data_IF_040649410115
#
_entry.id   IF_040649410115
#
_cell.length_a   1.000
_cell.length_b   1.000
_cell.length_c   1.000
_cell.angle_alpha   90.00
_cell.angle_beta   90.00
_cell.angle_gamma   90.00
#
_symmetry.space_group_name_H-M   'P 1'
#
loop_
_entity.id
_entity.type
_entity.pdbx_description
1 polymer ?
#
# COMPACT_ATOMS: atom_id res chain seq x y z
N UNK A 1 7.05 -88.95 -41.22
CA UNK A 1 7.05 -87.50 -40.64
C UNK A 1 6.56 -86.50 -41.13
N UNK A 2 5.05 -86.20 -41.15
CA UNK A 2 4.59 -85.12 -41.62
C UNK A 2 4.25 -83.94 -41.01
N UNK A 3 4.58 -82.97 -40.11
CA UNK A 3 4.41 -81.77 -39.34
C UNK A 3 3.00 -81.39 -40.05
N UNK A 4 2.08 -80.73 -39.47
CA UNK A 4 0.69 -80.10 -39.77
C UNK A 4 1.33 -78.73 -38.71
N UNK A 5 1.22 -77.64 -39.69
CA UNK A 5 1.28 -76.64 -39.28
C UNK A 5 -0.08 -75.64 -39.21
N UNK A 6 -0.56 -75.19 -37.94
CA UNK A 6 -1.93 -74.66 -37.63
C UNK A 6 -1.17 -73.18 -38.18
N UNK A 7 -2.20 -72.61 -39.09
CA UNK A 7 -2.53 -71.33 -39.11
C UNK A 7 -2.84 -70.18 -37.58
N UNK A 8 -2.40 -69.86 -37.03
CA UNK A 8 -3.17 -68.92 -36.44
C UNK A 8 -3.39 -67.71 -37.14
N UNK A 9 -4.75 -67.58 -36.90
CA UNK A 9 -5.01 -66.22 -37.76
C UNK A 9 -4.90 -65.11 -36.79
N UNK A 10 -4.15 -63.86 -37.30
CA UNK A 10 -4.10 -63.10 -35.82
C UNK A 10 -5.10 -61.80 -35.58
N UNK A 11 -5.47 -61.93 -33.90
CA UNK A 11 -6.47 -61.39 -33.97
C UNK A 11 -7.00 -60.23 -34.25
N UNK A 12 -7.55 -59.81 -35.46
CA UNK A 12 -8.00 -58.95 -35.77
C UNK A 12 -8.96 -58.34 -35.22
N UNK A 13 -9.69 -59.00 -34.05
CA UNK A 13 -10.83 -58.79 -32.86
C UNK A 13 -10.69 -57.72 -32.36
N UNK A 14 -9.60 -57.96 -31.27
CA UNK A 14 -9.20 -57.26 -30.23
C UNK A 14 -9.15 -55.98 -30.61
N UNK A 15 -8.60 -55.21 -31.74
CA UNK A 15 -8.19 -54.07 -32.01
C UNK A 15 -9.37 -52.86 -32.22
N UNK A 16 -10.36 -53.95 -32.80
CA UNK A 16 -11.55 -53.23 -33.36
C UNK A 16 -12.63 -53.08 -32.25
N UNK A 17 -12.88 -54.28 -31.12
CA UNK A 17 -13.82 -53.67 -29.86
C UNK A 17 -13.01 -52.85 -29.14
N UNK A 18 -11.38 -52.61 -29.38
CA UNK A 18 -11.02 -51.42 -28.05
C UNK A 18 -11.29 -50.18 -28.57
N UNK A 19 -11.35 -50.19 -30.01
CA UNK A 19 -11.79 -48.65 -30.58
C UNK A 19 -13.27 -48.56 -30.55
N UNK A 20 -13.83 -49.29 -30.84
CA UNK A 20 -15.77 -49.02 -30.67
C UNK A 20 -15.24 -48.78 -29.36
N UNK A 21 -14.82 -49.37 -27.90
CA UNK A 21 -15.09 -49.21 -26.75
C UNK A 21 -14.91 -47.55 -26.27
N UNK A 22 -13.28 -47.06 -26.57
CA UNK A 22 -12.84 -45.89 -26.75
C UNK A 22 -13.93 -44.84 -27.50
N UNK A 23 -14.37 -45.37 -28.36
CA UNK A 23 -15.19 -44.07 -29.35
C UNK A 23 -16.40 -44.33 -28.50
N UNK A 24 -16.83 -45.27 -27.95
CA UNK A 24 -18.37 -45.28 -27.22
C UNK A 24 -18.07 -44.21 -25.94
N UNK A 25 -16.52 -44.85 -25.25
CA UNK A 25 -16.55 -43.76 -23.89
C UNK A 25 -16.23 -42.13 -24.23
N UNK A 26 -15.79 -41.69 -25.45
CA UNK A 26 -15.36 -40.87 -25.72
C UNK A 26 -16.89 -39.57 -26.10
N UNK A 27 -17.69 -40.70 -26.97
CA UNK A 27 -19.08 -39.96 -26.84
C UNK A 27 -19.93 -39.68 -25.46
N UNK A 28 -19.96 -40.58 -24.63
CA UNK A 28 -20.14 -40.69 -23.43
C UNK A 28 -19.99 -39.43 -22.43
N UNK A 29 -18.04 -39.53 -22.73
CA UNK A 29 -18.03 -38.01 -22.40
C UNK A 29 -18.42 -36.74 -22.72
N UNK A 30 -18.41 -37.22 -24.20
CA UNK A 30 -18.71 -35.66 -24.39
C UNK A 30 -19.83 -35.47 -24.15
N UNK A 31 -21.08 -36.23 -24.13
CA UNK A 31 -22.79 -35.69 -23.86
C UNK A 31 -22.39 -35.11 -22.43
N UNK A 32 -21.55 -35.84 -21.39
CA UNK A 32 -21.10 -36.01 -20.10
C UNK A 32 -20.66 -34.31 -19.48
N UNK A 33 -19.76 -34.00 -20.27
CA UNK A 33 -19.42 -32.63 -20.40
C UNK A 33 -20.00 -31.60 -21.67
N UNK A 34 -20.89 -32.07 -22.34
CA UNK A 34 -21.84 -30.94 -22.72
C UNK A 34 -22.96 -30.21 -22.09
N UNK A 35 -23.47 -31.18 -21.36
CA UNK A 35 -24.63 -31.84 -20.15
C UNK A 35 -23.68 -30.47 -18.94
N UNK A 36 -22.49 -30.65 -18.37
CA UNK A 36 -21.71 -30.40 -17.27
C UNK A 36 -22.35 -28.54 -17.37
N UNK A 37 -22.32 -28.01 -16.00
CA UNK A 37 -22.61 -26.64 -15.72
C UNK A 37 -21.32 -26.36 -14.66
N UNK A 38 -20.44 -25.64 -15.09
CA UNK A 38 -19.01 -25.40 -14.45
C UNK A 38 -18.36 -23.72 -13.70
N UNK A 39 -18.02 -22.78 -13.10
CA UNK A 39 -17.74 -21.92 -13.46
C UNK A 39 -16.18 -22.53 -12.95
N UNK A 40 -15.28 -21.26 -12.94
CA UNK A 40 -13.48 -21.95 -13.27
C UNK A 40 -12.82 -20.23 -13.12
N UNK A 41 -12.22 -19.98 -11.95
CA UNK A 41 -11.55 -18.96 -11.66
C UNK A 41 -10.19 -18.95 -12.68
N UNK A 42 -10.32 -17.65 -13.51
CA UNK A 42 -9.33 -17.94 -14.87
C UNK A 42 -8.18 -17.30 -14.18
N UNK A 43 -8.36 -15.97 -13.30
CA UNK A 43 -7.20 -14.78 -12.93
C UNK A 43 -8.04 -14.14 -11.62
N UNK A 44 -6.82 -13.84 -10.69
CA UNK A 44 -7.21 -13.02 -10.23
C UNK A 44 -6.22 -12.00 -9.46
N UNK A 45 -6.38 -11.06 -9.24
CA UNK A 45 -5.84 -9.97 -8.85
C UNK A 45 -6.17 -9.15 -7.55
N UNK A 46 -6.46 -9.60 -6.37
CA UNK A 46 -7.07 -9.37 -5.53
C UNK A 46 -5.79 -8.97 -4.38
N UNK A 47 -6.90 -8.00 -3.19
CA UNK A 47 -6.00 -7.45 -1.92
C UNK A 47 -5.34 -9.25 -1.14
N UNK A 48 -4.44 -8.66 0.24
CA UNK A 48 -3.78 -9.90 0.10
C UNK A 48 -3.62 -9.75 2.05
N UNK A 49 -4.62 -10.57 2.73
CA UNK A 49 -4.84 -11.01 3.96
C UNK A 49 -3.35 -10.81 4.18
N UNK A 50 -2.39 -9.79 4.91
CA UNK A 50 -1.16 -9.80 5.31
C UNK A 50 -1.68 -9.71 7.14
N UNK A 51 -0.98 -11.00 7.63
CA UNK A 51 -0.40 -11.15 8.89
C UNK A 51 0.91 -10.57 9.37
N UNK A 52 1.19 -9.76 9.89
CA UNK A 52 2.31 -8.89 9.98
C UNK A 52 2.69 -9.61 11.86
N UNK A 53 3.86 -9.39 12.00
CA UNK A 53 4.60 -9.46 13.22
C UNK A 53 4.69 -8.71 14.20
N UNK A 54 4.48 -6.98 13.55
CA UNK A 54 4.34 -5.73 14.36
C UNK A 54 3.51 -5.10 13.69
N UNK A 55 2.89 -4.92 14.63
CA UNK A 55 1.25 -3.65 13.66
C UNK A 55 1.75 -2.43 13.83
N UNK A 56 1.98 -1.83 12.95
CA UNK A 56 2.19 -0.24 13.06
C UNK A 56 0.72 0.38 13.10
N UNK A 57 1.24 1.55 14.24
CA UNK A 57 -0.18 2.65 14.55
C UNK A 57 -0.30 3.33 13.97
N UNK A 58 -1.05 4.40 13.40
CA UNK A 58 -1.46 5.31 13.04
C UNK A 58 -2.04 6.12 13.67
N UNK A 59 -1.88 7.82 13.63
CA UNK A 59 -2.86 8.34 14.27
C UNK A 59 -4.40 7.75 13.75
N UNK A 60 -5.49 8.28 15.15
CA UNK A 60 -6.87 8.58 14.08
C UNK A 60 -7.36 9.29 13.20
N UNK A 61 -7.61 9.57 12.14
CA UNK A 61 -7.87 10.31 11.03
C UNK A 61 -8.91 11.27 11.43
N UNK A 62 -9.96 10.73 12.51
CA UNK A 62 -10.76 11.79 13.15
C UNK A 62 -10.42 12.49 14.57
N UNK A 63 -8.74 12.21 14.60
CA UNK A 63 -8.17 13.38 15.50
C UNK A 63 -8.67 14.86 15.70
N UNK A 64 -9.03 15.40 16.97
CA UNK A 64 -9.67 16.61 16.71
C UNK A 64 -8.40 18.08 16.16
N UNK A 65 -7.21 17.66 16.54
CA UNK A 65 -5.77 17.96 16.37
C UNK A 65 -5.45 18.17 14.60
N UNK A 66 -5.83 17.10 13.98
CA UNK A 66 -5.55 16.59 12.19
C UNK A 66 -6.90 17.58 11.60
N UNK A 67 -8.15 17.26 12.35
CA UNK A 67 -9.32 18.27 11.86
C UNK A 67 -9.27 19.28 11.94
N UNK A 68 -9.02 20.14 12.93
CA UNK A 68 -8.15 21.76 13.66
C UNK A 68 -7.02 21.61 12.50
N UNK A 69 -6.40 20.93 12.01
CA UNK A 69 -5.30 21.14 10.52
C UNK A 69 -5.78 21.44 9.77
N UNK A 70 -5.88 20.43 9.13
CA UNK A 70 -7.23 20.61 7.90
C UNK A 70 -7.71 22.12 7.78
N UNK A 71 -8.74 22.45 8.46
CA UNK A 71 -9.46 23.68 9.03
C UNK A 71 -8.35 24.75 8.60
N UNK A 72 -7.72 24.96 9.81
CA UNK A 72 -6.54 26.46 9.98
C UNK A 72 -5.84 26.16 8.46
N UNK A 73 -5.30 25.21 8.27
CA UNK A 73 -4.37 25.44 7.10
C UNK A 73 -5.26 25.74 5.61
N UNK A 74 -6.42 25.17 5.65
CA UNK A 74 -6.85 25.04 4.53
C UNK A 74 -6.77 24.03 3.46
N UNK A 75 -6.08 23.11 4.19
CA UNK A 75 -5.46 21.57 3.24
C UNK A 75 -6.81 21.50 2.24
N UNK A 76 -7.87 21.43 1.87
CA UNK A 76 -8.59 21.01 1.13
C UNK A 76 -8.19 22.10 -0.22
N UNK A 77 -8.20 23.51 0.28
CA UNK A 77 -7.59 23.97 -0.88
C UNK A 77 -6.67 24.29 -1.81
N UNK A 78 -5.53 23.93 -0.59
CA UNK A 78 -4.13 23.63 -0.88
C UNK A 78 -4.53 22.46 -2.16
N UNK A 79 -4.72 21.35 -2.19
CA UNK A 79 -5.11 20.33 -2.87
C UNK A 79 -5.99 20.21 -3.90
N UNK A 80 -7.04 21.58 -3.76
CA UNK A 80 -8.25 21.54 -4.92
C UNK A 80 -7.82 21.39 -6.26
N UNK A 81 -6.57 21.54 -7.01
CA UNK A 81 -6.63 21.13 -8.21
C UNK A 81 -6.10 19.80 -8.62
N UNK A 82 -5.57 18.90 -7.34
CA UNK A 82 -5.61 17.61 -7.64
C UNK A 82 -6.19 16.80 -7.99
N UNK A 83 -6.17 15.98 -8.95
CA UNK A 83 -7.04 14.98 -9.61
C UNK A 83 -7.04 13.84 -9.06
N UNK A 84 -5.99 13.41 -8.21
CA UNK A 84 -5.74 12.12 -8.28
C UNK A 84 -5.56 12.18 -6.47
N UNK A 85 -5.27 11.15 -6.20
CA UNK A 85 -4.31 10.82 -4.26
C UNK A 85 -3.35 11.33 -4.50
N UNK A 86 -2.79 10.77 -5.57
CA UNK A 86 -1.19 11.16 -5.54
C UNK A 86 -0.95 12.68 -5.59
N UNK A 87 -1.18 12.86 -6.60
CA UNK A 87 -1.01 14.42 -6.90
C UNK A 87 -1.61 15.55 -5.86
N UNK A 88 -2.40 14.97 -4.89
CA UNK A 88 -2.60 15.61 -3.93
C UNK A 88 -1.96 15.80 -2.85
N UNK A 89 -1.14 14.21 -2.70
CA UNK A 89 0.47 13.99 -1.09
C UNK A 89 1.39 15.08 -2.09
N UNK A 90 1.69 15.03 -3.47
CA UNK A 90 2.83 16.10 -3.83
C UNK A 90 2.71 17.58 -3.44
N UNK A 91 1.26 17.90 -3.88
CA UNK A 91 0.80 19.52 -3.14
C UNK A 91 1.04 19.64 -1.86
N UNK A 92 0.66 18.57 -1.43
CA UNK A 92 1.09 18.40 0.77
C UNK A 92 2.47 18.30 0.56
N UNK A 93 3.53 17.68 -0.16
CA UNK A 93 4.68 17.72 -0.01
C UNK A 93 5.37 19.36 -0.65
N UNK A 94 4.70 19.71 -1.13
CA UNK A 94 5.17 21.30 -1.69
C UNK A 94 4.91 22.13 -0.43
N UNK A 95 3.95 22.24 -0.14
CA UNK A 95 3.03 23.34 1.04
C UNK A 95 3.69 22.87 2.13
N UNK A 96 4.34 21.93 2.34
CA UNK A 96 5.18 21.45 3.75
C UNK A 96 6.35 22.32 3.73
N UNK A 97 7.20 22.08 2.47
CA UNK A 97 8.25 22.85 2.06
C UNK A 97 8.62 24.47 2.27
N UNK A 98 7.47 25.01 1.43
CA UNK A 98 7.15 26.29 1.77
C UNK A 98 6.73 26.85 2.95
N UNK A 99 7.02 26.10 4.60
CA UNK A 99 6.35 26.33 5.10
C UNK A 99 7.56 27.69 6.14
N UNK A 100 8.97 26.99 5.62
CA UNK A 100 10.26 27.78 6.38
C UNK A 100 11.34 27.16 5.39
N UNK A 101 12.59 28.29 5.44
CA UNK A 101 14.03 27.60 5.43
C UNK A 101 14.94 27.30 6.30
N UNK A 102 15.44 26.01 6.07
CA UNK A 102 15.98 25.23 7.26
C UNK A 102 17.29 26.35 8.22
N UNK A 103 16.96 25.98 9.46
CA UNK A 103 17.58 26.76 10.65
C UNK A 103 18.58 25.62 10.99
N UNK A 104 19.27 26.58 12.40
CA UNK A 104 20.50 26.38 12.77
C UNK A 104 20.69 26.02 14.28
N UNK A 105 19.53 26.60 15.07
CA UNK A 105 18.97 26.51 16.12
C UNK A 105 17.65 26.09 16.00
N UNK A 106 17.10 25.24 17.24
CA UNK A 106 16.23 24.25 16.93
C UNK A 106 15.68 23.89 18.89
N UNK A 107 14.59 24.66 19.02
CA UNK A 107 13.58 24.13 20.29
C UNK A 107 12.96 22.88 19.34
N UNK A 108 12.98 21.21 20.19
CA UNK A 108 12.65 20.41 19.72
C UNK A 108 11.25 20.37 20.29
N UNK A 109 9.87 20.55 19.29
CA UNK A 109 8.83 20.45 20.14
C UNK A 109 8.23 19.27 19.99
N UNK A 110 6.87 18.66 20.25
CA UNK A 110 5.69 17.82 20.35
C UNK A 110 5.81 17.46 18.71
N UNK A 111 5.64 16.21 18.68
CA UNK A 111 5.17 15.71 17.54
C UNK A 111 4.13 16.00 16.62
N UNK A 112 3.26 17.54 16.58
CA UNK A 112 2.29 18.05 16.09
C UNK A 112 2.47 19.18 15.27
N UNK A 113 2.14 18.79 14.07
CA UNK A 113 2.19 19.65 13.09
C UNK A 113 1.89 21.14 13.63
N UNK A 114 0.65 21.44 14.09
CA UNK A 114 -0.20 22.46 14.57
C UNK A 114 0.87 23.33 15.37
N UNK A 115 1.81 23.54 15.83
CA UNK A 115 2.51 23.50 17.28
C UNK A 115 4.20 23.95 16.20
N UNK A 116 4.33 22.72 15.67
CA UNK A 116 5.64 23.09 14.71
C UNK A 116 5.64 24.14 13.39
N UNK A 117 4.26 24.55 13.34
CA UNK A 117 3.89 25.45 12.09
C UNK A 117 4.43 27.06 13.01
N UNK A 118 3.37 27.22 14.06
CA UNK A 118 3.18 27.92 15.33
C UNK A 118 4.42 28.27 15.82
N UNK A 119 5.39 27.74 15.82
CA UNK A 119 6.66 28.24 16.28
C UNK A 119 7.27 28.48 15.52
N UNK A 120 7.77 28.06 13.97
CA UNK A 120 8.40 28.37 12.79
C UNK A 120 7.96 29.95 12.35
N UNK A 121 6.61 29.78 12.14
CA UNK A 121 6.07 31.37 11.84
C UNK A 121 6.58 32.63 12.97
N UNK A 122 5.97 32.14 14.45
CA UNK A 122 5.96 32.86 15.25
C UNK A 122 7.51 33.16 16.23
N UNK A 123 8.29 32.21 16.07
CA UNK A 123 9.46 32.37 16.71
C UNK A 123 10.73 31.78 16.22
N UNK A 124 10.68 32.01 14.69
CA UNK A 124 12.00 31.30 13.68
C UNK A 124 12.38 30.35 14.19
N UNK A 125 11.62 29.14 14.45
CA UNK A 125 12.13 27.89 15.36
C UNK A 125 12.16 26.86 14.01
N UNK A 126 13.21 26.94 12.98
CA UNK A 126 12.79 26.72 11.85
C UNK A 126 13.68 25.22 11.92
N UNK A 127 12.47 24.16 11.91
CA UNK A 127 13.11 22.58 11.81
C UNK A 127 13.65 22.48 10.43
N UNK A 128 14.59 21.23 10.54
CA UNK A 128 14.80 20.09 9.82
C UNK A 128 14.29 18.85 9.41
N UNK A 129 14.74 18.32 8.65
CA UNK A 129 13.89 17.10 7.91
C UNK A 129 13.25 16.13 8.37
N UNK A 130 13.30 16.07 9.78
CA UNK A 130 11.90 15.14 10.90
C UNK A 130 10.46 16.38 11.43
N UNK A 131 10.76 17.84 11.08
CA UNK A 131 9.91 18.93 11.14
C UNK A 131 8.81 18.87 9.90
N UNK A 132 9.75 18.95 9.08
CA UNK A 132 8.54 18.41 7.54
C UNK A 132 8.20 17.57 7.46
N UNK A 133 8.76 16.28 7.88
CA UNK A 133 8.23 14.73 7.57
C UNK A 133 6.80 15.01 8.72
N UNK A 134 7.19 15.56 9.49
CA UNK A 134 5.72 15.50 10.76
C UNK A 134 5.05 16.16 10.23
N UNK A 135 5.06 17.27 9.79
CA UNK A 135 4.20 18.49 9.27
C UNK A 135 3.67 17.80 7.74
N UNK A 136 4.18 17.06 6.82
CA UNK A 136 3.53 16.71 5.51
C UNK A 136 2.27 14.88 6.01
N UNK A 137 3.42 14.56 6.87
CA UNK A 137 2.29 13.05 7.18
C UNK A 137 0.99 13.87 8.01
N UNK A 138 1.38 14.41 8.82
CA UNK A 138 -0.06 14.87 9.37
C UNK A 138 -1.16 15.44 8.90
N UNK A 139 -0.90 16.42 7.96
CA UNK A 139 -1.22 17.03 6.72
C UNK A 139 -1.73 15.97 5.99
N UNK A 140 -1.42 14.55 5.42
CA UNK A 140 -2.02 13.47 4.90
C UNK A 140 -3.02 12.72 6.05
N UNK A 141 -2.63 12.71 6.61
CA UNK A 141 -3.55 12.05 7.83
C UNK A 141 -5.05 12.85 7.88
N UNK A 142 -4.64 14.17 8.14
CA UNK A 142 -5.92 14.76 8.21
C UNK A 142 -7.26 15.26 7.20
N UNK A 143 -6.14 14.97 5.97
CA UNK A 143 -7.02 14.78 4.93
C UNK A 143 -7.24 13.33 4.39
N UNK A 144 -7.42 12.43 5.57
CA UNK A 144 -7.99 10.71 5.52
C UNK A 144 -6.60 10.13 4.59
N UNK A 145 -5.83 10.63 4.29
CA UNK A 145 -4.42 9.37 3.60
C UNK A 145 -3.67 8.93 4.71
N UNK A 146 -3.39 7.87 4.52
CA UNK A 146 -2.41 7.25 5.21
C UNK A 146 -0.82 7.91 4.85
N UNK A 147 -0.48 7.99 6.32
CA UNK A 147 1.21 8.03 6.05
C UNK A 147 2.04 7.85 7.34
N UNK A 148 3.20 7.37 7.26
CA UNK A 148 4.59 6.73 8.03
C UNK A 148 5.84 7.58 8.08
N UNK A 149 6.55 7.29 8.80
CA UNK A 149 7.50 7.90 9.48
C UNK A 149 8.71 6.88 8.69
N UNK A 150 9.59 7.65 8.19
CA UNK A 150 10.67 6.77 7.84
C UNK A 150 11.99 7.63 7.98
N UNK A 151 13.29 6.55 8.49
CA UNK A 151 14.05 7.14 9.34
C UNK A 151 15.65 6.74 7.94
N UNK A 152 16.01 7.38 7.40
CA UNK A 152 17.31 6.88 6.46
C UNK A 152 18.38 7.37 7.17
N UNK A 153 19.69 7.39 6.26
CA UNK A 153 21.22 7.80 7.18
C UNK A 153 21.10 8.80 6.83
N UNK A 154 21.12 9.81 8.20
CA UNK A 154 21.36 11.21 8.90
C UNK A 154 20.13 12.08 8.13
N UNK A 155 18.91 11.19 7.75
CA UNK A 155 17.60 12.02 7.41
C UNK A 155 16.45 11.37 7.34
N UNK A 156 15.48 12.38 7.91
CA UNK A 156 14.18 11.97 7.52
C UNK A 156 13.42 12.11 6.65
N UNK A 157 12.63 11.07 6.18
CA UNK A 157 11.51 11.45 5.20
C UNK A 157 10.07 10.50 5.83
N UNK A 158 8.87 10.82 4.75
CA UNK A 158 7.82 9.69 5.32
C UNK A 158 7.22 9.23 4.05
N UNK A 159 6.43 7.95 4.27
CA UNK A 159 5.88 7.42 3.20
C UNK A 159 4.40 8.02 3.71
N UNK A 160 3.61 7.92 2.00
CA UNK A 160 2.15 7.93 1.88
C UNK A 160 1.83 7.05 1.36
N UNK A 161 0.82 6.45 1.54
CA UNK A 161 0.16 5.61 0.83
C UNK A 161 -0.66 6.15 -0.86
N UNK A 162 -0.50 5.56 -1.61
CA UNK A 162 -1.58 5.97 -2.64
C UNK A 162 -2.08 4.41 -3.48
N UNK A 163 -3.26 4.76 -3.28
CA UNK A 163 -4.46 3.85 -3.40
C UNK A 163 -4.07 3.25 -5.34
N UNK A 164 -4.21 4.48 -5.74
CA UNK A 164 -3.69 4.40 -7.57
C UNK A 164 -2.60 3.76 -8.06
N UNK A 165 -1.59 3.80 -6.97
CA UNK A 165 -0.17 2.39 -7.10
C UNK A 165 -0.44 1.11 -6.55
N UNK A 166 -1.55 1.26 -5.69
CA UNK A 166 -1.37 0.11 -4.67
C UNK A 166 -0.10 -0.19 -3.66
N UNK A 167 0.49 1.51 -3.49
CA UNK A 167 1.83 1.11 -2.67
C UNK A 167 2.15 2.22 -1.80
N UNK A 168 3.01 2.16 -0.90
CA UNK A 168 3.43 3.16 -0.12
C UNK A 168 4.48 3.65 -1.53
N UNK A 169 5.04 5.50 -0.87
CA UNK A 169 5.62 6.44 -1.77
C UNK A 169 6.79 7.17 -0.54
N UNK A 170 7.85 6.94 -1.16
CA UNK A 170 8.60 8.13 -0.25
C UNK A 170 8.69 9.00 -0.89
N UNK A 171 8.07 10.31 0.19
CA UNK A 171 8.11 11.64 -0.15
C UNK A 171 9.17 12.53 0.74
N UNK A 172 9.76 13.48 0.28
CA UNK A 172 10.95 14.11 0.81
C UNK A 172 10.23 15.50 0.96
N UNK A 173 9.46 16.07 2.31
CA UNK A 173 9.12 16.88 2.00
C UNK A 173 10.12 18.50 2.44
N UNK A 174 11.59 17.50 2.69
CA UNK A 174 12.75 18.69 2.94
C UNK A 174 13.32 19.31 1.64
N UNK A 175 13.55 18.41 0.63
CA UNK A 175 13.84 18.64 -0.41
C UNK A 175 12.95 18.79 -1.37
N UNK A 176 11.28 18.36 -1.47
CA UNK A 176 10.68 18.92 -2.14
C UNK A 176 10.72 17.70 -3.16
N UNK A 177 11.01 16.44 -2.76
CA UNK A 177 11.10 15.43 -3.89
C UNK A 177 10.50 13.78 -3.59
N UNK A 178 10.19 13.25 -4.94
CA UNK A 178 9.95 11.98 -4.62
C UNK A 178 11.20 11.44 -5.80
N UNK A 179 10.79 9.80 -5.72
CA UNK A 179 11.47 9.29 -7.03
C UNK A 179 10.37 8.40 -7.38
N UNK A 180 10.79 8.11 -8.74
CA UNK A 180 10.18 7.07 -9.58
C UNK A 180 10.53 6.35 -10.24
N UNK A 181 10.73 4.97 -10.69
CA UNK A 181 10.98 4.44 -12.39
C UNK A 181 10.31 4.13 -13.22
N UNK A 182 10.41 4.38 -14.56
CA UNK A 182 9.54 4.48 -15.39
C UNK A 182 7.59 5.06 -15.05
N UNK A 183 7.83 6.22 -14.28
CA UNK A 183 7.06 6.77 -14.05
C UNK A 183 6.06 5.91 -12.95
N UNK A 184 6.45 5.16 -12.01
CA UNK A 184 6.21 4.64 -10.93
C UNK A 184 6.66 4.99 -9.60
N UNK A 185 6.23 5.90 -8.86
CA UNK A 185 6.74 6.17 -7.60
C UNK A 185 7.28 4.61 -6.59
N UNK A 186 8.38 5.44 -5.80
CA UNK A 186 8.99 4.40 -4.84
C UNK A 186 9.31 4.50 -3.77
N UNK A 187 9.12 3.85 -2.71
CA UNK A 187 9.36 3.81 -1.38
C UNK A 187 10.82 3.47 -1.30
N UNK A 188 11.03 3.67 0.23
CA UNK A 188 12.27 3.70 0.63
C UNK A 188 13.01 2.27 0.59
N UNK A 189 12.20 1.04 0.31
CA UNK A 189 12.97 0.45 0.54
C UNK A 189 13.69 -0.22 -1.18
N UNK A 190 12.76 0.06 -1.83
CA UNK A 190 12.95 0.38 -3.56
C UNK A 190 14.34 1.11 -3.96
N UNK A 191 14.53 2.17 -3.20
CA UNK A 191 15.66 3.24 -3.25
C UNK A 191 16.53 2.77 -2.73
N UNK A 192 16.74 1.92 -1.67
CA UNK A 192 17.68 0.95 -0.80
C UNK A 192 18.06 -0.11 -1.48
N UNK A 193 17.56 -0.58 -2.16
CA UNK A 193 17.83 -1.72 -3.71
C UNK A 193 18.70 -1.48 -4.72
N UNK A 194 18.09 -0.24 -5.41
CA UNK A 194 18.50 0.65 -6.17
C UNK A 194 19.67 0.98 -6.37
N UNK A 195 19.96 1.85 -4.97
CA UNK A 195 21.56 1.68 -3.90
C UNK A 195 22.33 0.75 -4.03
N UNK A 196 21.90 -0.26 -3.44
CA UNK A 196 22.72 -1.69 -3.51
C UNK A 196 22.93 -2.61 -4.72
N UNK A 197 22.03 -2.60 -6.08
CA UNK A 197 21.92 -3.71 -6.68
C UNK A 197 22.93 -2.49 -7.49
N UNK A 198 22.85 -1.10 -7.56
CA UNK A 198 23.34 -0.57 -8.67
C UNK A 198 22.91 -0.01 -9.91
N UNK A 199 21.46 -0.47 -9.65
CA UNK A 199 20.06 -0.39 -10.70
C UNK A 199 19.43 1.03 -10.72
N UNK A 200 20.05 1.80 -11.42
CA UNK A 200 19.48 3.32 -11.60
C UNK A 200 18.75 3.54 -12.96
N UNK A 201 18.25 2.12 -13.53
CA UNK A 201 17.47 2.33 -15.10
C UNK A 201 16.19 3.14 -14.66
N UNK A 202 15.85 3.80 -15.45
CA UNK A 202 14.80 4.33 -15.44
C UNK A 202 14.31 5.03 -14.43
N UNK A 203 15.18 5.70 -13.53
CA UNK A 203 14.92 6.09 -12.18
C UNK A 203 14.97 7.82 -12.00
N UNK A 204 13.90 8.55 -11.83
CA UNK A 204 13.88 9.87 -11.88
C UNK A 204 13.80 10.28 -10.38
N UNK A 205 14.06 11.68 -10.22
CA UNK A 205 13.83 12.90 -9.00
C UNK A 205 12.84 13.14 -9.57
N UNK A 206 11.92 13.43 -9.38
CA UNK A 206 10.81 14.63 -9.21
C UNK A 206 10.37 15.47 -8.53
N UNK A 207 10.02 16.68 -8.34
CA UNK A 207 9.81 17.78 -8.09
C UNK A 207 8.25 18.02 -8.05
N UNK A 208 7.78 18.93 -7.26
CA UNK A 208 6.28 19.32 -7.19
C UNK A 208 5.64 20.44 -8.31
N UNK A 209 6.72 20.88 -9.30
CA UNK A 209 6.26 21.02 -10.47
C UNK A 209 6.24 20.32 -11.39
N UNK A 210 6.67 18.73 -11.39
CA UNK A 210 6.89 17.75 -12.14
C UNK A 210 7.94 17.76 -12.86
N UNK A 211 9.24 18.02 -12.79
CA UNK A 211 10.55 18.58 -13.13
C UNK A 211 11.07 17.15 -12.96
N UNK A 212 11.64 16.44 -13.80
CA UNK A 212 11.86 14.92 -13.68
C UNK A 212 13.53 15.21 -13.84
N UNK A 213 13.90 14.36 -13.22
CA UNK A 213 15.66 14.56 -13.08
C UNK A 213 16.45 12.80 -13.19
N UNK A 214 16.79 12.44 -14.35
CA UNK A 214 17.95 11.39 -14.12
C UNK A 214 18.95 11.26 -12.68
N UNK A 215 18.42 10.30 -12.37
CA UNK A 215 19.22 10.54 -10.73
C UNK A 215 21.11 9.86 -10.80
N UNK A 216 22.00 10.38 -10.23
CA UNK A 216 22.95 9.22 -9.76
C UNK A 216 22.71 8.45 -8.92
N UNK A 217 23.29 7.88 -8.29
CA UNK A 217 23.41 7.01 -7.71
C UNK A 217 23.83 7.70 -6.03
N UNK A 218 24.39 8.92 -5.78
CA UNK A 218 24.63 10.07 -4.97
C UNK A 218 23.32 10.19 -4.48
N UNK A 219 22.39 10.42 -5.13
CA UNK A 219 21.25 11.22 -4.66
C UNK A 219 20.71 10.73 -4.47
N UNK A 220 20.59 9.28 -4.03
CA UNK A 220 20.05 8.18 -3.19
C UNK A 220 20.60 7.64 -2.36
N UNK A 221 22.28 8.15 -1.77
CA UNK A 221 23.01 7.53 -0.90
C UNK A 221 22.18 7.22 0.65
N UNK A 222 21.77 8.51 1.08
CA UNK A 222 20.70 8.51 2.15
C UNK A 222 20.10 7.06 2.63
N UNK A 223 19.14 6.94 1.20
CA UNK A 223 18.55 5.46 1.22
C UNK A 223 19.09 4.38 1.32
N UNK A 224 20.37 4.35 1.70
CA UNK A 224 21.11 2.91 1.59
C UNK A 224 20.78 2.40 2.45
N UNK A 225 20.67 2.76 4.03
CA UNK A 225 19.79 2.09 5.02
C UNK A 225 18.33 2.62 5.36
N UNK A 226 17.17 2.27 5.42
CA UNK A 226 15.78 2.73 5.94
C UNK A 226 15.38 1.85 7.66
N UNK A 227 14.41 2.77 8.09
CA UNK A 227 13.95 1.75 9.35
C UNK A 227 12.57 2.59 9.58
N UNK A 228 11.50 1.63 9.93
CA UNK A 228 10.33 2.10 9.65
C UNK A 228 10.10 2.21 11.24
N UNK A 229 9.16 3.39 11.45
CA UNK A 229 8.57 4.08 12.51
C UNK A 229 7.47 3.15 12.69
N UNK A 230 7.13 2.48 13.78
CA UNK A 230 6.14 1.83 14.49
C UNK A 230 4.70 2.54 14.40
N UNK A 231 5.25 3.61 15.04
CA UNK A 231 3.89 4.77 15.44
C UNK A 231 4.15 5.72 14.99
N UNK A 232 2.97 6.71 14.50
CA UNK A 232 2.68 7.85 13.23
C UNK A 232 1.37 8.43 14.27
N UNK A 233 1.08 7.63 15.25
CA UNK A 233 0.13 8.37 16.24
C UNK A 233 0.43 9.34 17.16
N UNK A 234 1.74 10.24 17.16
CA UNK A 234 1.72 10.83 18.25
C UNK A 234 1.16 12.43 18.70
N UNK A 235 -0.23 12.77 18.31
CA UNK A 235 -0.67 13.62 18.98
C UNK A 235 -1.29 12.51 19.71
N UNK A 236 -2.12 11.16 19.53
CA UNK A 236 -2.91 10.89 20.90
C UNK A 236 -1.85 10.14 21.95
N UNK A 237 -0.64 9.83 21.41
CA UNK A 237 1.02 9.63 22.13
C UNK A 237 1.98 10.14 21.99
N UNK A 238 2.16 11.42 22.63
CA UNK A 238 3.32 11.75 22.61
C UNK A 238 4.75 11.44 22.34
N UNK A 239 5.97 11.51 21.99
CA UNK A 239 7.18 10.92 21.98
C UNK A 239 7.53 10.71 23.10
N UNK A 240 8.44 9.93 23.57
CA UNK A 240 9.24 9.90 24.66
C UNK A 240 10.30 10.38 24.53
N UNK A 241 11.04 11.63 25.65
CA UNK A 241 12.45 11.45 25.24
C UNK A 241 13.12 11.59 26.99
N UNK A 242 14.19 11.19 26.69
CA UNK A 242 15.15 10.84 28.29
C UNK A 242 16.35 12.16 28.06
N UNK A 243 16.26 12.94 29.45
CA UNK A 243 16.66 13.83 29.76
C UNK A 243 17.89 13.72 31.15
N UNK A 244 18.43 13.91 31.57
CA UNK A 244 19.61 13.74 32.68
C UNK A 244 19.00 12.22 33.41
N UNK A 245 18.79 11.36 32.90
CA UNK A 245 18.65 10.14 33.22
C UNK A 245 17.26 9.96 33.91
N UNK A 246 16.12 11.07 33.29
CA UNK A 246 14.71 10.99 33.75
C UNK A 246 14.29 10.92 32.08
N UNK A 247 12.93 10.04 32.25
CA UNK A 247 11.85 9.88 31.01
C UNK A 247 10.98 10.82 30.98
N UNK A 248 10.76 11.49 30.30
CA UNK A 248 9.15 12.41 29.65
C UNK A 248 8.54 12.70 28.52
N UNK A 249 7.55 12.66 28.45
CA UNK A 249 6.55 12.60 27.19
C UNK A 249 6.65 14.15 26.75
N UNK A 250 6.95 14.30 25.11
CA UNK A 250 7.09 15.79 25.06
C UNK A 250 5.71 16.01 24.71
N UNK A 251 5.51 16.92 25.62
CA UNK A 251 4.15 17.81 25.78
C UNK A 251 4.02 19.04 25.18
N UNK A 252 2.87 19.64 24.78
CA UNK A 252 2.88 20.92 24.87
C UNK A 252 3.50 22.01 26.06
N UNK A 253 4.19 23.43 25.72
CA UNK A 253 4.83 23.94 26.69
C UNK A 253 4.10 25.21 26.54
N UNK A 254 3.45 25.83 27.71
CA UNK A 254 3.48 27.64 27.53
C UNK A 254 4.43 28.20 27.06
N UNK A 255 6.02 28.05 27.29
CA UNK A 255 6.74 28.35 27.15
C UNK A 255 7.71 27.93 26.18
N UNK A 256 7.77 28.13 24.92
CA UNK A 256 8.53 27.18 23.25
C UNK A 256 9.88 27.13 23.89
N UNK A 257 10.73 27.51 24.79
CA UNK A 257 12.13 27.81 25.50
C UNK A 257 12.17 26.56 26.23
N UNK A 258 11.30 25.96 27.15
CA UNK A 258 11.30 24.74 28.02
C UNK A 258 11.50 23.72 27.38
N UNK A 259 10.71 23.20 25.65
CA UNK A 259 11.53 22.69 24.78
C UNK A 259 12.79 22.01 25.22
N UNK A 260 13.49 20.80 24.69
CA UNK A 260 14.70 20.57 24.41
C UNK A 260 15.49 21.39 23.14
N UNK A 261 16.44 22.14 23.81
CA UNK A 261 17.36 22.78 22.75
C UNK A 261 18.20 21.59 21.97
N UNK A 262 17.90 21.41 20.79
CA UNK A 262 19.09 20.30 19.69
C UNK A 262 20.28 21.21 19.14
N UNK A 263 21.31 20.52 19.66
CA UNK A 263 22.51 21.09 19.80
C UNK A 263 23.71 20.57 20.65
N UNK A 264 25.38 20.27 20.43
CA UNK A 264 26.14 19.64 21.23
C UNK A 264 26.30 20.71 22.57
N UNK A 265 25.55 19.61 23.88
CA UNK A 265 25.88 20.32 24.86
C UNK A 265 25.08 19.70 26.29
N UNK A 266 25.24 19.99 27.52
CA UNK A 266 24.53 19.25 28.48
C UNK A 266 22.81 18.54 28.63
N UNK A 267 22.32 19.53 27.72
CA UNK A 267 20.86 19.79 27.46
C UNK A 267 20.34 18.69 26.30
N UNK A 268 21.23 17.93 25.78
CA UNK A 268 21.22 17.26 24.32
C UNK A 268 19.81 16.08 25.36
N UNK A 269 19.15 16.26 24.42
CA UNK A 269 17.71 14.92 24.46
C UNK A 269 18.28 14.23 23.45
N UNK A 270 18.05 12.37 24.15
CA UNK A 270 17.74 11.23 23.16
C UNK A 270 16.31 11.00 22.99
N UNK A 271 15.88 10.81 22.12
CA UNK A 271 14.55 10.56 21.65
C UNK A 271 14.91 8.63 21.71
N UNK A 272 12.98 8.20 22.71
CA UNK A 272 12.77 6.77 22.40
C UNK A 272 11.75 6.34 21.30
N UNK A 273 12.36 6.24 20.32
CA UNK A 273 11.54 5.96 19.81
C UNK A 273 11.23 4.28 19.26
N UNK A 274 9.86 4.15 18.77
CA UNK A 274 9.69 2.35 18.67
C UNK A 274 9.83 2.26 17.09
N UNK A 275 11.11 2.21 16.69
CA UNK A 275 11.66 1.70 15.31
C UNK A 275 12.27 0.77 15.03
N UNK A 276 12.09 0.03 13.79
CA UNK A 276 12.25 -1.25 13.33
C UNK A 276 13.30 -1.11 12.13
N UNK A 277 14.22 -1.72 11.84
CA UNK A 277 15.20 -1.89 10.64
C UNK A 277 14.71 -3.43 10.03
N UNK A 278 14.93 -3.73 8.99
CA UNK A 278 14.32 -4.76 8.24
C UNK A 278 15.83 -5.69 7.42
N UNK A 279 16.20 -6.82 7.60
CA UNK A 279 16.94 -7.63 6.86
C UNK A 279 16.46 -7.79 5.40
N UNK A 280 17.07 -6.97 4.86
CA UNK A 280 16.89 -7.26 3.12
C UNK A 280 18.76 -8.25 2.31
N UNK A 281 18.10 -9.13 1.99
CA UNK A 281 19.40 -9.83 1.19
C UNK A 281 20.49 -8.86 0.36
N UNK A 282 19.79 -7.86 -0.27
CA UNK A 282 20.42 -7.00 -1.18
C UNK A 282 21.51 -6.03 -0.55
N UNK A 283 20.61 -5.84 0.79
CA UNK A 283 21.32 -5.06 1.41
C UNK A 283 22.97 -5.41 2.35
N UNK A 284 23.95 -4.29 2.43
CA UNK A 284 25.33 -4.92 2.79
C UNK A 284 25.85 -3.82 3.80
N UNK A 285 24.77 -2.81 4.91
CA UNK A 285 24.92 -2.62 5.89
C UNK A 285 22.95 -2.11 6.52
N UNK A 286 22.98 -1.88 7.88
CA UNK A 286 22.18 -2.02 8.71
C UNK A 286 22.19 -1.43 10.08
N UNK A 287 21.07 -0.76 10.53
CA UNK A 287 21.03 0.33 11.00
C UNK A 287 21.43 -0.96 12.61
N UNK A 288 22.28 -0.25 13.20
CA UNK A 288 22.87 -0.97 14.37
C UNK A 288 22.20 -0.71 15.59
N UNK A 289 21.61 0.38 15.50
CA UNK A 289 20.86 0.79 16.68
C UNK A 289 19.53 0.64 17.46
N UNK A 290 19.06 -0.25 15.92
CA UNK A 290 17.51 -0.38 16.04
C UNK A 290 17.40 -1.58 15.46
N UNK A 291 16.18 -2.64 16.07
CA UNK A 291 15.82 -4.22 15.84
C UNK A 291 15.45 -4.61 14.53
N UNK A 292 15.98 -5.31 14.59
CA UNK A 292 15.98 -6.03 13.04
C UNK A 292 14.52 -6.94 12.56
N UNK A 293 14.11 -6.62 11.93
CA UNK A 293 12.46 -7.34 11.33
C UNK A 293 12.96 -8.53 9.76
N UNK A 294 12.99 -9.82 10.21
CA UNK A 294 13.07 -10.38 8.99
C UNK A 294 11.30 -10.52 8.15
N UNK A 295 10.44 -10.26 8.97
CA UNK A 295 8.99 -9.76 8.50
C UNK A 295 8.92 -8.61 7.37
N UNK A 296 9.03 -8.54 6.46
CA UNK A 296 8.51 -7.17 5.44
C UNK A 296 7.39 -7.27 5.00
N UNK A 297 6.58 -8.12 5.95
CA UNK A 297 5.06 -7.70 5.59
C UNK A 297 4.70 -6.27 6.46
N UNK A 298 5.32 -6.05 7.48
CA UNK A 298 5.37 -5.28 8.61
C UNK A 298 5.42 -3.61 7.52
N UNK A 299 6.68 -4.11 6.75
CA UNK A 299 6.98 -3.11 6.48
C UNK A 299 5.96 -2.61 4.39
N UNK A 300 5.82 -3.67 3.72
CA UNK A 300 4.74 -4.13 3.03
C UNK A 300 3.40 -3.96 3.03
N UNK A 301 2.93 -3.95 4.51
CA UNK A 301 1.46 -3.60 4.49
C UNK A 301 0.61 -2.77 4.01
N UNK A 302 -0.15 -3.53 3.32
CA UNK A 302 -1.39 -2.90 2.31
C UNK A 302 -2.32 -2.14 3.45
N UNK A 303 -3.05 -0.65 2.84
CA UNK A 303 -4.01 -0.28 3.70
C UNK A 303 -5.00 0.13 2.60
N UNK A 304 -6.09 0.45 2.66
CA UNK A 304 -7.79 0.47 2.10
C UNK A 304 -8.21 -0.38 0.81
N UNK A 305 -7.67 -2.16 1.25
CA UNK A 305 -7.82 -2.88 0.46
C UNK A 305 -9.27 -3.41 0.39
N UNK A 306 -9.99 -3.66 -0.71
CA UNK A 306 -10.83 -4.53 -0.59
C UNK A 306 -10.62 -6.20 -1.03
N UNK A 307 -10.60 -7.08 -0.04
CA UNK A 307 -10.56 -8.35 -0.75
C UNK A 307 -12.03 -9.19 -0.99
N UNK A 308 -12.18 -9.73 -2.40
CA UNK A 308 -13.04 -10.51 -2.63
C UNK A 308 -13.00 -11.86 -2.71
N UNK A 309 -13.92 -12.33 -2.10
CA UNK A 309 -14.19 -13.55 -2.14
C UNK A 309 -15.26 -14.20 -3.19
N UNK A 310 -15.45 -15.10 -3.79
CA UNK A 310 -15.92 -15.76 -4.96
C UNK A 310 -16.57 -17.13 -4.58
N UNK A 311 -17.71 -17.39 -4.46
CA UNK A 311 -17.81 -18.77 -4.24
C UNK A 311 -18.90 -19.36 -5.60
N UNK A 312 -19.24 -20.31 -5.60
CA UNK A 312 -20.19 -20.90 -7.07
C UNK A 312 -21.20 -21.44 -5.87
N UNK A 313 -22.71 -20.80 -6.81
CA UNK A 313 -23.91 -21.26 -6.41
C UNK A 313 -24.28 -22.95 -6.60
N UNK A 314 -24.63 -23.46 -5.29
CA UNK A 314 -24.96 -24.70 -5.34
C UNK A 314 -26.36 -25.20 -5.55
N UNK A 315 -27.55 -23.75 -6.06
CA UNK A 315 -28.41 -23.61 -6.14
C UNK A 315 -28.98 -23.41 -7.63
N UNK A 316 -28.09 -22.59 -8.16
CA UNK A 316 -28.30 -21.69 -9.72
C UNK A 316 -26.79 -21.48 -10.33
N UNK A 317 -26.38 -22.26 -11.57
CA UNK A 317 -25.24 -22.65 -11.93
C UNK A 317 -24.65 -21.26 -12.26
N UNK A 318 -25.34 -20.36 -12.62
CA UNK A 318 -25.24 -19.30 -13.43
C UNK A 318 -24.74 -18.17 -12.57
N UNK A 319 -25.09 -18.38 -10.88
CA UNK A 319 -24.98 -17.50 -10.14
C UNK A 319 -23.68 -17.68 -9.27
N UNK A 320 -22.92 -16.80 -8.77
CA UNK A 320 -22.06 -16.77 -7.59
C UNK A 320 -22.19 -16.02 -6.32
N UNK A 321 -21.77 -15.95 -5.46
CA UNK A 321 -21.71 -15.77 -3.52
C UNK A 321 -20.26 -14.38 -4.02
N UNK A 322 -20.90 -13.48 -3.60
CA UNK A 322 -19.38 -12.52 -3.60
C UNK A 322 -19.80 -11.90 -2.13
N UNK A 323 -18.72 -11.92 -1.93
CA UNK A 323 -18.10 -11.54 -0.18
C UNK A 323 -16.72 -10.45 -0.44
N UNK A 324 -17.36 -9.23 -0.46
CA UNK A 324 -16.31 -8.07 0.56
C UNK A 324 -15.98 -7.72 1.38
N UNK A 325 -14.58 -7.48 1.31
CA UNK A 325 -13.87 -7.24 2.89
C UNK A 325 -13.22 -6.08 3.08
N UNK A 326 -13.43 -5.05 3.65
CA UNK A 326 -12.38 -3.89 3.88
C UNK A 326 -11.23 -4.47 4.90
N UNK A 327 -10.07 -4.29 4.57
CA UNK A 327 -8.92 -4.74 5.03
C UNK A 327 -8.15 -3.71 5.09
N UNK A 328 -7.90 -3.01 6.51
CA UNK A 328 -6.46 -2.01 6.83
C UNK A 328 -7.59 -0.71 6.45
N UNK A 329 -8.39 -0.52 6.79
CA UNK A 329 -9.58 0.88 6.04
C UNK A 329 -10.13 1.29 7.25
N UNK A 330 -9.63 2.20 7.83
CA UNK A 330 -10.18 2.65 9.20
C UNK A 330 -10.95 3.61 8.62
N UNK A 331 -10.66 4.30 7.65
CA UNK A 331 -11.72 5.19 6.98
C UNK A 331 -13.37 4.90 6.27
N UNK A 332 -13.14 3.22 6.05
CA UNK A 332 -14.25 2.49 5.15
C UNK A 332 -15.34 2.81 5.21
N UNK A 333 -16.13 4.01 4.07
CA UNK A 333 -17.54 4.11 4.16
C UNK A 333 -18.00 2.73 3.15
N UNK A 334 -17.71 2.88 1.92
CA UNK A 334 -18.65 1.65 1.43
C UNK A 334 -18.07 1.00 0.44
N UNK A 335 -18.32 -0.19 -0.45
CA UNK A 335 -17.75 -0.66 -1.22
C UNK A 335 -18.33 -0.10 -3.28
N UNK A 336 -17.86 -0.26 -3.83
CA UNK A 336 -17.68 -0.17 -5.27
C UNK A 336 -17.82 -1.53 -5.98
N UNK A 337 -18.91 -1.73 -6.60
CA UNK A 337 -18.54 -2.96 -7.51
C UNK A 337 -18.87 -2.69 -8.92
N UNK A 338 -18.21 -3.41 -10.07
CA UNK A 338 -19.01 -3.76 -11.48
C UNK A 338 -18.71 -4.79 -12.28
N UNK A 339 -19.60 -5.65 -12.68
CA UNK A 339 -19.38 -6.54 -13.88
C UNK A 339 -19.23 -6.77 -14.75
N UNK A 340 -18.20 -7.00 -15.52
CA UNK A 340 -17.76 -7.03 -17.16
C UNK A 340 -17.60 -5.89 -17.18
N UNK A 341 -18.63 -4.85 -18.45
CA UNK A 341 -18.09 -3.86 -18.99
C UNK A 341 -18.70 -2.91 -18.26
N UNK A 342 -19.96 -3.12 -17.44
CA UNK A 342 -20.72 -1.91 -16.38
C UNK A 342 -19.99 -1.09 -15.67
N UNK A 343 -20.83 -0.30 -15.59
CA UNK A 343 -20.25 1.03 -14.12
C UNK A 343 -20.02 0.61 -13.36
N UNK A 344 -18.94 1.10 -12.00
CA UNK A 344 -18.77 1.27 -11.09
C UNK A 344 -20.42 1.61 -10.25
N UNK A 345 -20.55 0.76 -9.62
CA UNK A 345 -21.98 0.59 -8.70
C UNK A 345 -21.17 0.31 -7.06
N UNK A 346 -22.54 1.20 -5.96
CA UNK A 346 -22.44 0.64 -4.61
C UNK A 346 -23.13 -0.87 -4.51
N UNK A 347 -22.02 -1.06 -3.94
CA UNK A 347 -22.50 -2.49 -3.20
C UNK A 347 -22.23 -3.38 -2.03
N UNK A 348 -23.36 -3.80 -1.72
CA UNK A 348 -23.30 -4.58 -0.09
C UNK A 348 -21.75 -4.97 0.04
N UNK A 349 -21.47 -5.85 1.06
CA UNK A 349 -20.59 -6.73 1.50
C UNK A 349 -21.05 -8.30 1.28
N UNK A 350 -21.94 -8.57 0.95
CA UNK A 350 -22.22 -9.69 0.14
C UNK A 350 -23.26 -9.80 -0.49
N UNK A 351 -23.51 -10.18 -1.62
CA UNK A 351 -24.08 -10.43 -2.78
C UNK A 351 -24.33 -11.04 -3.80
N UNK A 352 -25.43 -11.51 -4.43
CA UNK A 352 -25.56 -12.51 -5.78
C UNK A 352 -25.34 -11.92 -6.87
N UNK A 353 -24.10 -12.42 -7.83
CA UNK A 353 -23.76 -11.96 -8.74
C UNK A 353 -23.96 -12.91 -10.21
N UNK A 354 -24.72 -12.59 -11.07
CA UNK A 354 -25.12 -13.20 -12.37
C UNK A 354 -24.05 -13.39 -13.51
N UNK A 355 -23.47 -14.90 -13.61
CA UNK A 355 -22.38 -14.61 -14.84
C UNK A 355 -22.83 -14.39 -16.28
N UNK A 356 -22.62 -14.07 -17.12
CA UNK A 356 -23.19 -14.68 -18.90
C UNK A 356 -22.30 -15.87 -19.01
N UNK A 357 -22.82 -16.17 -19.81
CA UNK A 357 -21.80 -17.34 -20.61
C UNK A 357 -20.39 -16.97 -21.37
N UNK A 358 -19.49 -17.69 -20.80
CA UNK A 358 -17.86 -17.22 -21.25
C UNK A 358 -17.16 -16.30 -20.01
N UNK A 359 -16.56 -15.59 -20.53
CA UNK A 359 -15.95 -14.72 -19.45
C UNK A 359 -16.42 -13.65 -18.99
N UNK A 360 -16.26 -14.08 -17.53
CA UNK A 360 -16.67 -12.30 -16.89
C UNK A 360 -15.62 -12.17 -15.99
N UNK A 361 -15.77 -10.66 -15.76
CA UNK A 361 -15.21 -9.82 -14.87
C UNK A 361 -15.47 -9.27 -14.01
N UNK A 362 -14.97 -9.53 -12.84
CA UNK A 362 -15.84 -8.71 -11.43
C UNK A 362 -14.73 -8.19 -10.61
N UNK A 363 -15.06 -6.42 -10.63
CA UNK A 363 -14.26 -5.81 -10.01
C UNK A 363 -14.78 -4.93 -8.72
N UNK A 364 -13.73 -4.77 -7.98
CA UNK A 364 -14.35 -4.38 -6.67
C UNK A 364 -13.42 -3.87 -5.87
N UNK A 365 -14.17 -2.51 -5.27
CA UNK A 365 -12.67 -1.39 -4.15
C UNK A 365 -13.60 -1.06 -3.53
N UNK A 366 -13.14 0.05 -2.53
CA UNK A 366 -13.54 0.47 -1.40
C UNK A 366 -13.88 1.92 -1.64
N UNK A 367 -14.23 2.50 -0.78
CA UNK A 367 -14.31 3.99 -0.96
C UNK A 367 -14.50 4.71 0.81
N UNK A 368 -13.20 5.41 0.83
CA UNK A 368 -13.17 5.83 2.03
C UNK A 368 -14.28 7.16 2.46
N UNK A 369 -14.38 7.30 3.52
CA UNK A 369 -15.24 8.62 4.28
C UNK A 369 -15.12 10.21 3.43
N UNK A 370 -13.84 9.92 2.89
CA UNK A 370 -12.96 11.35 2.50
C UNK A 370 -13.45 11.40 0.95
N UNK A 371 -13.82 10.01 1.02
CA UNK A 371 -13.89 9.85 -1.19
C UNK A 371 -12.75 8.79 -1.35
N UNK A 372 -11.72 9.11 -0.86
CA UNK A 372 -10.17 8.26 -1.64
C UNK A 372 -11.46 6.89 -2.39
N UNK A 373 -10.90 6.41 -3.52
CA UNK A 373 -10.88 4.76 -3.61
C UNK A 373 -9.67 3.85 -3.48
N UNK A 374 -10.20 2.94 -2.91
CA UNK A 374 -8.58 1.94 -2.49
C UNK A 374 -8.30 1.06 -4.12
N UNK A 375 -7.66 0.50 -3.97
CA UNK A 375 -7.19 -0.44 -5.11
C UNK A 375 -8.30 -1.32 -5.48
N UNK A 376 -8.32 -1.48 -7.07
CA UNK A 376 -9.03 -2.58 -7.52
C UNK A 376 -9.04 -3.67 -7.20
N UNK A 377 -9.49 -4.67 -6.63
CA UNK A 377 -9.51 -5.96 -6.56
C UNK A 377 -10.30 -7.04 -7.70
N UNK A 378 -9.59 -7.69 -8.69
CA UNK A 378 -10.99 -8.34 -9.28
C UNK A 378 -10.41 -9.62 -9.79
N UNK A 379 -11.57 -10.62 -10.32
CA UNK A 379 -11.43 -11.87 -9.98
C UNK A 379 -12.28 -12.35 -12.03
N UNK A 380 -11.26 -12.80 -12.34
CA UNK A 380 -12.32 -13.13 -14.23
C UNK A 380 -12.48 -14.61 -13.58
N UNK A 381 -13.93 -15.06 -13.81
CA UNK A 381 -14.24 -16.33 -14.22
C UNK A 381 -14.72 -16.80 -15.36
N UNK A 382 -14.61 -18.15 -15.71
CA UNK A 382 -15.42 -18.53 -17.11
C UNK A 382 -16.71 -19.31 -16.15
N UNK A 383 -17.53 -19.05 -17.11
CA UNK A 383 -19.02 -19.81 -16.83
C UNK A 383 -19.69 -20.74 -18.41
N UNK A 384 -19.11 -22.00 -17.89
CA UNK A 384 -19.56 -23.08 -19.14
C UNK A 384 -21.49 -23.44 -18.45
N UNK A 385 -22.12 -22.73 -19.41
CA UNK A 385 -23.53 -23.42 -18.88
C UNK A 385 -23.77 -24.99 -20.04
N UNK A 386 -24.89 -25.69 -19.18
CA UNK A 386 -25.36 -26.99 -19.64
C UNK A 386 -25.94 -26.37 -20.90
N UNK A 387 -25.45 -27.52 -21.65
CA UNK A 387 -26.12 -28.04 -23.22
C UNK A 387 -27.94 -27.52 -23.40
N UNK A 388 -28.24 -26.97 -24.41
CA UNK A 388 -29.62 -26.65 -24.73
C UNK A 388 -30.27 -24.86 -23.69
N UNK A 389 -28.87 -24.35 -22.79
CA UNK A 389 -29.50 -23.20 -22.08
C UNK A 389 -30.08 -22.30 -23.11
N UNK A 390 -31.18 -21.64 -22.62
CA UNK A 390 -31.71 -20.37 -23.76
C UNK A 390 -30.67 -19.26 -23.52
N UNK A 391 -30.48 -18.11 -24.60
CA UNK A 391 -29.57 -17.12 -24.42
C UNK A 391 -31.03 -16.05 -23.85
#
# INVERSE_FOLDING_TARGET
MKKKQSSQQPEKNGFLTRRKFYAAAFIVFFIIFARSSFILTVRESNGRFVVTSHQALEEDFSHPKLLALRTREKLDAITAQGKTQFEKMVMLRQWARRQWEPGSKFYYPPWDAAEILDLARKHKNYGFCAQYGVVFAQACMAMGIHARYIDIVGHFVSEAWSDEYAKWVAMDPYNDVHYERDAVPLNARELCRAYWENDLKGLTKVDSAGNKTRIKKTDIELYRMYALYLRSNHLAHPVTVERSGGKASLSHEPDFRRYPAIGAGPSSVVYIHTIVSFRDKFARENFTAWPVLEDLETYHRPVNQTIMSVAGSETQGDMVKVALTADQAPAFDTFLMKFNGGGWQRAPAKMMGQLEPGFNKLAARLVTKEGWQGPESSVELFYKPPWGFKW
#
